data_IF_982283832026
#
_entry.id   IF_982283832026
#
_cell.length_a   1.000
_cell.length_b   1.000
_cell.length_c   1.000
_cell.angle_alpha   90.00
_cell.angle_beta   90.00
_cell.angle_gamma   90.00
#
_symmetry.space_group_name_H-M   'P 1'
#
loop_
_entity.id
_entity.type
_entity.pdbx_description
1 polymer ?
#
# COMPACT_ATOMS: atom_id res chain seq x y z
N UNK A 1 34.62 43.16 26.24
CA UNK A 1 33.77 43.21 27.22
C UNK A 1 32.89 41.86 26.76
N UNK A 2 33.32 41.03 27.52
CA UNK A 2 32.73 39.30 27.38
C UNK A 2 31.24 39.68 28.67
N UNK A 3 29.89 39.20 27.83
CA UNK A 3 28.65 39.15 28.41
C UNK A 3 28.82 37.86 28.74
N UNK A 4 29.22 37.36 30.04
CA UNK A 4 28.64 35.95 30.92
C UNK A 4 27.30 35.69 31.74
N UNK A 5 26.74 35.03 30.53
CA UNK A 5 25.66 34.73 30.83
C UNK A 5 25.07 33.94 31.35
N UNK A 6 25.43 33.68 33.08
CA UNK A 6 24.89 32.49 33.92
C UNK A 6 23.00 32.47 33.48
N UNK A 7 22.98 31.62 32.85
CA UNK A 7 21.80 30.68 32.73
C UNK A 7 21.63 30.49 34.18
N UNK A 8 20.13 30.93 34.92
CA UNK A 8 19.80 30.21 35.84
C UNK A 8 19.15 28.67 35.99
N UNK A 9 19.82 27.49 36.60
CA UNK A 9 19.45 26.26 35.91
C UNK A 9 17.83 26.21 36.89
N UNK A 10 16.95 26.24 36.07
CA UNK A 10 15.66 25.78 36.45
C UNK A 10 15.54 24.07 36.84
N UNK A 11 15.48 24.04 38.63
CA UNK A 11 15.73 22.80 38.93
C UNK A 11 14.48 21.91 38.75
N UNK A 12 13.89 21.52 37.48
CA UNK A 12 13.21 20.70 37.08
C UNK A 12 13.15 19.22 37.94
N UNK A 13 12.07 19.19 39.00
CA UNK A 13 11.98 17.71 39.80
C UNK A 13 11.88 16.70 39.08
N UNK A 14 13.10 15.74 38.73
CA UNK A 14 13.62 14.28 37.95
C UNK A 14 13.46 13.05 38.75
N UNK A 15 13.57 13.48 40.16
CA UNK A 15 13.80 11.98 41.37
C UNK A 15 12.21 12.25 42.59
N UNK A 16 12.23 11.21 43.09
CA UNK A 16 11.54 10.74 43.83
C UNK A 16 11.98 10.15 45.12
N UNK A 17 11.49 11.26 45.66
CA UNK A 17 11.77 10.39 47.36
C UNK A 17 10.34 10.40 48.51
N UNK A 18 10.55 9.24 48.95
CA UNK A 18 9.18 8.84 50.18
C UNK A 18 10.02 8.63 51.24
N UNK A 19 9.30 9.11 52.00
CA UNK A 19 9.08 9.30 53.57
C UNK A 19 8.79 8.67 54.33
N UNK A 20 9.72 8.02 55.17
CA UNK A 20 9.16 6.81 55.98
C UNK A 20 7.14 7.10 56.86
N UNK A 21 6.92 8.22 56.84
CA UNK A 21 6.00 7.95 57.00
C UNK A 21 4.95 8.08 55.96
N UNK A 22 5.19 8.05 54.54
CA UNK A 22 4.59 7.96 53.84
C UNK A 22 4.00 9.04 52.69
N UNK A 23 5.28 10.07 52.87
CA UNK A 23 4.94 11.40 51.71
C UNK A 23 5.90 11.16 50.75
N UNK A 24 5.60 11.90 49.56
CA UNK A 24 6.31 12.28 48.54
C UNK A 24 6.46 12.90 47.99
N UNK A 25 8.03 13.15 47.48
CA UNK A 25 8.86 14.41 47.84
C UNK A 25 9.50 14.22 46.18
N UNK A 26 8.74 15.26 45.48
CA UNK A 26 9.42 15.33 43.99
C UNK A 26 10.45 16.43 44.54
N UNK A 27 11.80 15.74 43.90
CA UNK A 27 12.93 16.88 44.07
C UNK A 27 14.49 16.23 43.48
N UNK A 28 15.41 16.82 43.18
CA UNK A 28 16.85 16.18 42.55
C UNK A 28 17.73 15.88 43.21
N UNK A 29 17.97 14.69 43.60
CA UNK A 29 19.02 14.13 44.28
C UNK A 29 20.54 14.63 43.73
N UNK A 30 21.12 14.92 44.82
CA UNK A 30 22.33 16.31 44.85
C UNK A 30 23.05 15.01 45.20
N UNK A 31 23.58 14.32 45.69
CA UNK A 31 24.41 12.92 46.52
C UNK A 31 24.08 12.22 47.54
N UNK A 32 24.17 11.01 47.78
CA UNK A 32 24.23 10.33 48.86
C UNK A 32 24.91 10.00 49.78
N UNK A 33 25.15 10.46 51.02
CA UNK A 33 26.21 10.04 51.72
C UNK A 33 26.09 9.35 53.37
N UNK A 34 26.61 8.42 53.38
CA UNK A 34 26.55 7.74 54.51
C UNK A 34 24.57 7.18 55.19
N UNK A 35 23.82 7.01 53.57
CA UNK A 35 22.59 7.00 53.75
C UNK A 35 21.73 8.55 53.57
N UNK A 36 22.75 9.21 54.12
CA UNK A 36 21.94 10.37 54.26
C UNK A 36 21.81 11.19 52.56
N UNK A 37 20.60 11.22 52.02
CA UNK A 37 20.21 11.52 50.85
C UNK A 37 19.71 13.25 50.88
N UNK A 38 20.84 13.77 50.20
CA UNK A 38 20.87 15.40 49.92
C UNK A 38 20.38 15.78 48.65
N UNK A 39 19.45 16.19 48.75
CA UNK A 39 18.50 16.86 47.29
C UNK A 39 18.07 18.05 47.25
N UNK A 40 18.06 18.71 46.44
CA UNK A 40 17.16 19.91 45.95
C UNK A 40 15.52 20.25 45.57
N UNK A 41 14.42 20.72 46.61
CA UNK A 41 13.54 21.26 46.24
C UNK A 41 13.44 22.60 45.90
N UNK A 42 12.23 22.95 45.06
CA UNK A 42 11.72 24.06 44.97
C UNK A 42 10.60 24.25 45.57
N UNK A 43 10.86 25.42 46.85
CA UNK A 43 9.53 26.20 47.62
C UNK A 43 9.13 27.35 47.46
N UNK A 44 8.17 27.66 46.57
CA UNK A 44 7.74 28.84 46.05
C UNK A 44 8.59 30.01 45.21
N UNK A 45 8.99 29.16 44.19
CA UNK A 45 10.14 29.76 43.27
C UNK A 45 11.33 29.58 43.70
N UNK A 46 11.65 29.10 44.59
CA UNK A 46 13.35 28.93 45.31
C UNK A 46 13.59 27.46 45.33
N UNK A 47 14.51 27.30 44.52
CA UNK A 47 15.55 25.63 45.06
C UNK A 47 15.70 25.93 46.24
N UNK A 48 15.71 25.06 47.13
CA UNK A 48 16.45 25.25 48.36
C UNK A 48 17.05 23.88 48.21
N UNK A 49 18.45 23.73 49.09
CA UNK A 49 19.14 22.12 49.10
C UNK A 49 18.61 21.87 50.67
N UNK A 50 18.58 20.88 50.82
CA UNK A 50 18.22 20.12 51.83
C UNK A 50 18.81 19.07 52.13
N UNK A 51 18.74 18.41 52.73
CA UNK A 51 19.15 16.67 53.48
C UNK A 51 18.20 15.90 54.06
N UNK A 52 17.95 14.50 53.87
CA UNK A 52 16.67 13.89 54.80
C UNK A 52 18.18 12.83 55.31
N UNK A 53 17.87 12.35 56.59
CA UNK A 53 19.12 11.38 57.52
C UNK A 53 17.97 10.08 57.01
N UNK A 54 18.62 8.93 56.86
CA UNK A 54 18.66 7.85 56.31
C UNK A 54 17.37 7.28 57.32
N UNK A 55 16.74 7.42 58.24
CA UNK A 55 15.77 6.79 59.53
C UNK A 55 14.56 7.67 58.82
N UNK A 56 14.51 8.64 58.13
CA UNK A 56 13.49 9.33 57.53
C UNK A 56 13.17 9.21 55.71
N UNK A 57 13.99 8.45 55.37
CA UNK A 57 13.88 7.92 53.77
C UNK A 57 13.38 6.25 53.81
N UNK A 58 11.99 6.12 52.99
CA UNK A 58 12.06 4.49 53.22
C UNK A 58 11.88 4.13 51.64
N UNK A 59 11.88 4.68 50.44
CA UNK A 59 12.91 4.60 49.25
C UNK A 59 12.99 5.74 48.43
N UNK A 60 13.76 5.82 47.46
CA UNK A 60 14.27 7.26 46.45
C UNK A 60 14.23 6.16 44.96
N UNK A 61 13.80 7.33 44.37
CA UNK A 61 13.98 6.32 42.88
C UNK A 61 14.36 7.60 42.23
N UNK A 62 15.64 7.63 41.45
CA UNK A 62 16.01 9.04 40.37
C UNK A 62 15.72 8.73 38.70
N UNK A 63 15.26 9.55 38.63
CA UNK A 63 14.53 9.73 37.10
C UNK A 63 13.19 9.19 36.85
N UNK A 64 12.97 9.05 38.63
CA UNK A 64 11.24 8.52 38.24
C UNK A 64 10.39 9.38 36.86
N UNK A 65 10.21 10.78 37.46
CA UNK A 65 9.54 11.71 36.70
C UNK A 65 9.88 11.96 34.64
N UNK A 66 11.08 11.33 34.60
CA UNK A 66 11.37 11.29 33.11
C UNK A 66 11.75 10.00 33.15
N UNK A 67 11.71 8.92 33.42
CA UNK A 67 11.04 7.79 33.12
C UNK A 67 9.71 7.45 32.68
N UNK A 68 8.77 8.18 33.53
CA UNK A 68 7.02 8.29 33.34
C UNK A 68 7.00 8.39 32.11
N UNK A 69 7.68 9.65 31.76
CA UNK A 69 7.82 10.91 30.15
C UNK A 69 8.52 10.06 29.07
N UNK A 70 9.29 9.16 29.27
CA UNK A 70 9.21 8.24 27.77
C UNK A 70 8.40 7.60 27.39
N UNK A 71 7.48 8.14 26.66
CA UNK A 71 6.56 7.43 25.20
C UNK A 71 7.79 6.43 25.25
N UNK A 72 6.96 4.80 25.77
CA UNK A 72 7.69 3.91 24.79
C UNK A 72 8.48 4.10 23.31
N UNK A 73 9.58 3.71 23.19
CA UNK A 73 10.58 3.95 22.01
C UNK A 73 9.09 3.48 20.81
N UNK A 74 8.62 4.16 19.99
CA UNK A 74 7.77 2.78 18.85
C UNK A 74 9.01 2.27 17.67
N UNK A 75 8.32 1.52 18.60
CA UNK A 75 9.22 -0.10 17.62
C UNK A 75 9.26 0.25 16.33
N UNK A 76 9.62 1.38 15.53
CA UNK A 76 9.39 1.25 14.34
C UNK A 76 9.56 0.22 13.67
N UNK A 77 8.21 -0.65 13.25
CA UNK A 77 8.71 -2.13 12.69
C UNK A 77 9.53 -2.00 11.76
N UNK A 78 10.52 -3.12 11.63
CA UNK A 78 11.06 -3.36 10.49
C UNK A 78 10.46 -3.45 8.99
N UNK A 79 10.27 -2.26 8.47
CA UNK A 79 9.93 -2.34 7.11
C UNK A 79 10.44 -3.01 6.39
N UNK A 80 9.67 -3.72 5.63
CA UNK A 80 10.38 -4.09 4.56
C UNK A 80 9.75 -3.52 3.23
N UNK A 81 10.57 -2.41 2.37
CA UNK A 81 10.41 -1.31 1.61
C UNK A 81 9.87 -2.38 0.12
N UNK A 82 10.26 -3.45 0.14
CA UNK A 82 9.93 -3.87 -1.48
C UNK A 82 8.33 -5.28 -1.34
N UNK A 83 8.02 -4.85 -2.27
CA UNK A 83 6.77 -6.18 -2.56
C UNK A 83 6.79 -6.25 -3.74
N UNK A 84 6.44 -7.80 -3.99
CA UNK A 84 6.35 -8.69 -5.65
C UNK A 84 5.17 -9.26 -5.44
N UNK A 85 4.40 -8.96 -5.95
CA UNK A 85 3.05 -9.51 -5.99
C UNK A 85 2.65 -10.20 -7.43
N UNK A 86 2.08 -11.37 -7.61
CA UNK A 86 1.74 -12.31 -8.34
C UNK A 86 0.00 -12.87 -7.73
N UNK A 87 -0.97 -12.24 -8.74
CA UNK A 87 -2.32 -12.60 -8.45
C UNK A 87 -2.99 -13.47 -10.03
N UNK A 88 -4.13 -13.93 -9.63
CA UNK A 88 -4.88 -14.73 -10.75
C UNK A 88 -6.39 -14.71 -10.68
N UNK A 89 -7.26 -14.88 -11.71
CA UNK A 89 -8.43 -14.13 -11.02
C UNK A 89 -9.30 -14.25 -12.32
N UNK A 90 -10.59 -13.79 -12.23
CA UNK A 90 -11.36 -14.03 -12.77
C UNK A 90 -11.76 -12.45 -13.31
N UNK A 91 -12.13 -11.62 -14.40
CA UNK A 91 -12.66 -10.65 -15.01
C UNK A 91 -13.86 -10.57 -16.13
N UNK A 92 -14.28 -9.56 -15.59
CA UNK A 92 -15.49 -9.17 -16.97
C UNK A 92 -15.26 -7.86 -17.36
N UNK A 93 -15.64 -7.94 -18.41
CA UNK A 93 -15.65 -6.74 -19.47
C UNK A 93 -16.58 -5.67 -19.30
N UNK A 94 -16.68 -4.79 -19.05
CA UNK A 94 -18.54 -3.60 -19.07
C UNK A 94 -18.33 -3.04 -20.24
N UNK A 95 -17.62 -2.97 -21.43
CA UNK A 95 -17.21 -2.05 -22.61
C UNK A 95 -18.55 -2.76 -23.35
N UNK A 96 -19.43 -1.51 -24.00
CA UNK A 96 -20.30 -2.10 -24.62
C UNK A 96 -20.32 -3.10 -25.75
N UNK A 97 -21.38 -3.86 -26.02
CA UNK A 97 -20.85 -5.36 -27.38
C UNK A 97 -21.31 -4.54 -28.54
N UNK A 98 -21.32 -4.46 -29.97
CA UNK A 98 -21.98 -4.04 -30.47
C UNK A 98 -23.58 -4.43 -30.87
N UNK A 99 -24.43 -3.96 -31.14
CA UNK A 99 -26.01 -4.03 -30.45
C UNK A 99 -26.06 -5.41 -31.19
N UNK A 100 -25.97 -5.56 -32.51
CA UNK A 100 -26.22 -7.23 -33.21
C UNK A 100 -25.63 -8.66 -32.31
N UNK A 101 -24.78 -8.34 -31.37
CA UNK A 101 -24.51 -9.67 -30.62
C UNK A 101 -24.33 -9.31 -28.94
N UNK A 102 -25.03 -8.24 -28.94
CA UNK A 102 -25.51 -7.83 -27.36
C UNK A 102 -26.40 -9.14 -26.91
N UNK A 103 -26.16 -9.82 -25.68
CA UNK A 103 -27.30 -10.66 -25.28
C UNK A 103 -26.80 -12.49 -25.91
N UNK A 104 -26.14 -11.84 -26.46
CA UNK A 104 -25.66 -13.83 -26.98
C UNK A 104 -24.64 -14.26 -26.06
N UNK A 105 -24.76 -15.22 -25.95
CA UNK A 105 -23.85 -16.64 -25.08
C UNK A 105 -22.71 -16.24 -25.96
N UNK A 106 -22.24 -15.94 -27.40
CA UNK A 106 -20.73 -15.71 -27.98
C UNK A 106 -20.25 -14.36 -27.24
N UNK A 107 -21.22 -13.12 -26.96
CA UNK A 107 -21.10 -11.85 -26.65
C UNK A 107 -20.17 -12.07 -24.69
N UNK A 108 -21.45 -12.92 -24.05
CA UNK A 108 -21.46 -13.08 -22.97
C UNK A 108 -19.37 -13.97 -22.61
N UNK A 109 -19.21 -15.02 -23.51
CA UNK A 109 -18.13 -15.33 -23.41
C UNK A 109 -16.86 -14.61 -23.69
N UNK A 110 -17.03 -13.95 -24.65
CA UNK A 110 -15.82 -12.36 -24.81
C UNK A 110 -15.73 -11.55 -23.92
N UNK A 111 -16.93 -11.23 -23.19
CA UNK A 111 -16.99 -10.26 -21.80
C UNK A 111 -16.08 -11.01 -20.64
N UNK A 112 -16.47 -12.05 -20.47
CA UNK A 112 -15.67 -13.34 -19.10
C UNK A 112 -14.19 -13.55 -19.50
N UNK A 113 -13.39 -13.52 -18.76
CA UNK A 113 -12.34 -14.30 -18.94
C UNK A 113 -11.57 -14.61 -17.68
N UNK A 114 -10.06 -14.84 -17.69
CA UNK A 114 -9.21 -14.95 -16.41
C UNK A 114 -7.77 -14.00 -16.75
N UNK A 115 -7.52 -13.44 -15.30
CA UNK A 115 -6.38 -13.07 -15.97
C UNK A 115 -5.36 -13.17 -14.79
N UNK A 116 -4.16 -12.65 -15.13
CA UNK A 116 -2.85 -12.52 -14.38
C UNK A 116 -2.43 -11.41 -14.11
N UNK A 117 -1.30 -10.97 -13.02
CA UNK A 117 -1.42 -9.97 -12.45
C UNK A 117 -0.14 -9.73 -11.97
N UNK A 118 1.28 -9.32 -12.69
CA UNK A 118 2.28 -9.55 -12.02
C UNK A 118 2.79 -7.96 -11.49
N UNK A 119 3.11 -7.61 -10.27
CA UNK A 119 3.40 -6.60 -9.44
C UNK A 119 4.48 -6.39 -8.69
N UNK A 120 5.48 -5.03 -8.98
CA UNK A 120 6.75 -5.01 -8.06
C UNK A 120 6.36 -3.28 -7.29
N UNK A 121 6.58 -3.27 -5.99
CA UNK A 121 6.41 -2.40 -5.26
C UNK A 121 7.42 -1.57 -4.41
N UNK A 122 8.01 -0.44 -4.18
CA UNK A 122 8.76 -0.32 -3.45
C UNK A 122 8.11 1.18 -2.14
N UNK A 123 7.78 0.20 -1.45
CA UNK A 123 7.46 0.98 -0.25
C UNK A 123 8.10 2.39 0.68
N UNK A 124 7.46 3.82 0.73
CA UNK A 124 8.74 4.39 1.67
C UNK A 124 8.10 4.72 3.08
N UNK A 125 8.57 4.90 4.10
CA UNK A 125 8.22 4.95 5.43
C UNK A 125 6.50 6.14 5.55
N UNK A 126 6.24 6.81 4.63
CA UNK A 126 5.03 7.35 4.52
C UNK A 126 3.65 6.20 4.44
N UNK A 127 4.03 4.75 4.36
CA UNK A 127 3.02 3.75 3.81
C UNK A 127 2.42 4.31 2.27
N UNK A 128 3.26 5.17 1.54
CA UNK A 128 2.84 5.47 0.25
C UNK A 128 4.01 4.45 -0.34
N UNK A 129 3.47 3.86 -1.96
CA UNK A 129 4.37 3.00 -2.64
C UNK A 129 4.65 3.21 -4.37
N UNK A 130 5.67 3.35 -4.95
CA UNK A 130 5.76 3.35 -6.20
C UNK A 130 5.95 2.18 -7.02
N UNK A 131 5.72 1.67 -7.81
CA UNK A 131 6.14 0.49 -8.62
C UNK A 131 5.87 0.73 -10.25
N UNK A 132 6.03 -0.66 -10.43
CA UNK A 132 5.20 -1.28 -11.96
C UNK A 132 3.75 -2.18 -11.45
N UNK A 133 3.08 -2.43 -12.55
CA UNK A 133 2.01 -3.39 -12.53
C UNK A 133 2.39 -3.97 -14.17
N UNK A 134 1.51 -5.42 -14.35
CA UNK A 134 1.65 -5.92 -15.72
C UNK A 134 0.42 -6.67 -15.13
N UNK A 135 -0.69 -6.37 -16.61
CA UNK A 135 -1.65 -7.59 -15.84
C UNK A 135 -2.14 -8.37 -17.47
N UNK A 136 -2.69 -9.55 -17.81
CA UNK A 136 -3.09 -9.76 -19.10
C UNK A 136 -4.07 -10.48 -18.65
N UNK A 137 -4.87 -10.23 -19.35
CA UNK A 137 -6.56 -10.63 -19.53
C UNK A 137 -6.86 -11.63 -20.81
N UNK A 138 -7.26 -12.24 -20.25
CA UNK A 138 -7.40 -13.77 -21.79
C UNK A 138 -8.88 -14.35 -21.64
N UNK A 139 -9.75 -13.79 -22.73
CA UNK A 139 -11.24 -14.33 -23.03
C UNK A 139 -11.02 -15.00 -24.35
N UNK A 140 -12.03 -16.30 -24.50
CA UNK A 140 -12.48 -16.81 -25.56
C UNK A 140 -13.89 -17.30 -25.50
N UNK A 141 -14.28 -17.65 -26.94
CA UNK A 141 -15.62 -17.79 -26.72
C UNK A 141 -16.31 -17.85 -28.65
N UNK A 142 -16.56 -18.73 -28.48
CA UNK A 142 -17.07 -19.55 -30.03
C UNK A 142 -18.33 -20.02 -30.49
N UNK A 143 -18.90 -19.88 -31.76
CA UNK A 143 -19.90 -19.87 -32.31
C UNK A 143 -19.96 -20.55 -33.61
N UNK A 144 -20.77 -20.98 -33.62
CA UNK A 144 -21.22 -21.50 -35.43
C UNK A 144 -20.36 -20.69 -36.58
N UNK A 145 -19.84 -19.84 -36.53
CA UNK A 145 -19.52 -18.85 -37.84
C UNK A 145 -18.23 -18.15 -37.37
N UNK A 146 -18.09 -17.76 -35.59
CA UNK A 146 -17.06 -17.04 -35.58
C UNK A 146 -16.51 -17.47 -34.55
N UNK A 147 -15.40 -17.55 -33.98
CA UNK A 147 -13.98 -17.61 -32.57
C UNK A 147 -13.29 -16.48 -32.70
N UNK A 148 -13.25 -15.82 -31.44
CA UNK A 148 -12.45 -15.25 -30.66
C UNK A 148 -11.18 -15.49 -29.53
N UNK A 149 -10.64 -15.00 -29.63
CA UNK A 149 -9.79 -15.31 -28.55
C UNK A 149 -8.86 -14.21 -28.31
N UNK A 150 -9.15 -13.06 -26.91
CA UNK A 150 -8.63 -11.80 -26.79
C UNK A 150 -8.46 -12.05 -25.73
N UNK A 151 -6.89 -11.20 -26.05
CA UNK A 151 -5.72 -10.74 -25.13
C UNK A 151 -5.79 -9.34 -25.01
N UNK A 152 -5.94 -9.25 -23.32
CA UNK A 152 -5.39 -7.41 -23.34
C UNK A 152 -4.75 -7.41 -21.72
N UNK A 153 -3.34 -6.57 -22.15
CA UNK A 153 -2.70 -6.72 -22.11
C UNK A 153 -2.21 -4.90 -21.07
N UNK A 154 -1.98 -4.53 -19.91
CA UNK A 154 -1.84 -3.54 -19.00
C UNK A 154 -0.66 -3.85 -18.66
N UNK A 155 0.67 -2.43 -19.36
CA UNK A 155 1.64 -2.41 -18.21
C UNK A 155 1.67 -0.71 -17.98
N UNK A 156 1.77 -0.50 -17.07
CA UNK A 156 1.87 1.00 -16.48
C UNK A 156 2.61 0.94 -14.82
N UNK A 157 3.41 2.16 -14.45
CA UNK A 157 3.91 2.60 -13.54
C UNK A 157 2.31 2.87 -12.37
N UNK A 158 2.78 2.63 -11.27
CA UNK A 158 1.83 2.42 -10.06
C UNK A 158 2.24 3.75 -8.67
N UNK A 159 1.24 4.21 -8.33
CA UNK A 159 1.41 4.47 -7.14
C UNK A 159 0.49 3.98 -6.01
N UNK A 160 0.61 3.48 -4.88
CA UNK A 160 0.29 2.50 -3.96
C UNK A 160 -0.19 3.48 -2.73
N UNK A 161 -1.03 3.53 -2.00
CA UNK A 161 -1.27 3.58 -0.42
C UNK A 161 -1.59 2.36 0.27
N UNK A 162 -0.78 2.25 1.29
CA UNK A 162 -0.45 1.10 1.93
C UNK A 162 -1.61 1.82 3.32
N UNK A 163 -2.32 0.57 3.92
CA UNK A 163 -2.72 0.66 5.02
C UNK A 163 -3.09 -0.62 5.71
N UNK A 164 -1.87 -0.69 7.20
CA UNK A 164 -1.67 -1.11 7.75
C UNK A 164 -2.51 -1.81 8.50
N UNK A 165 -3.27 -2.82 8.61
CA UNK A 165 -4.30 -3.31 9.69
C UNK A 165 -3.57 -4.50 10.77
N UNK A 166 -3.59 -4.33 11.66
CA UNK A 166 -2.99 -5.26 13.06
C UNK A 166 -3.19 -6.51 12.52
N UNK A 167 -2.14 -7.44 13.15
CA UNK A 167 -2.13 -8.58 12.60
C UNK A 167 -1.04 -8.94 11.46
N UNK A 168 -0.22 -7.83 11.02
CA UNK A 168 0.85 -8.05 9.91
C UNK A 168 -0.21 -8.25 8.54
N UNK A 169 -1.58 -7.55 8.67
CA UNK A 169 -2.52 -7.41 7.41
C UNK A 169 -2.38 -6.06 7.00
N UNK A 170 -2.23 -5.89 5.53
CA UNK A 170 -2.72 -4.47 4.96
C UNK A 170 -3.20 -4.29 3.92
N UNK A 171 -4.57 -3.22 3.51
CA UNK A 171 -5.28 -2.75 2.61
C UNK A 171 -3.88 -1.77 2.01
N UNK A 172 -4.28 -2.29 0.55
CA UNK A 172 -3.49 -1.82 -0.34
C UNK A 172 -4.26 -1.00 -1.18
N UNK A 173 -4.16 0.41 -1.70
CA UNK A 173 -5.08 0.82 -3.10
C UNK A 173 -3.91 1.64 -3.73
N UNK A 174 -4.50 1.24 -5.26
CA UNK A 174 -3.23 1.64 -5.90
C UNK A 174 -3.88 2.60 -7.45
N UNK A 175 -3.46 3.22 -8.20
CA UNK A 175 -3.55 3.70 -9.58
C UNK A 175 -2.16 3.60 -9.95
N UNK A 176 -2.46 3.18 -11.39
CA UNK A 176 -1.64 3.28 -12.40
C UNK A 176 -2.24 3.82 -13.31
N UNK A 177 -1.19 4.49 -14.58
CA UNK A 177 -1.31 5.37 -15.65
C UNK A 177 -0.37 4.53 -16.68
N UNK A 178 -0.69 3.68 -17.92
CA UNK A 178 0.28 3.06 -18.86
C UNK A 178 -0.18 2.75 -20.31
N UNK A 179 0.81 1.82 -20.87
CA UNK A 179 0.67 1.31 -21.95
C UNK A 179 -1.11 -0.09 -21.95
N UNK A 180 -1.75 0.46 -22.46
CA UNK A 180 -2.70 -0.98 -23.32
C UNK A 180 -3.04 -1.25 -24.10
N UNK A 181 -2.51 -2.72 -24.58
CA UNK A 181 -2.84 -3.21 -25.49
C UNK A 181 -3.95 -4.26 -25.72
N UNK A 182 -4.87 -4.43 -26.67
CA UNK A 182 -5.81 -5.36 -27.41
C UNK A 182 -5.30 -5.96 -28.68
N UNK A 183 -5.30 -7.62 -28.25
CA UNK A 183 -5.14 -8.06 -29.63
C UNK A 183 -6.09 -9.46 -29.47
N UNK A 184 -6.50 -9.37 -30.06
CA UNK A 184 -7.58 -10.50 -30.79
C UNK A 184 -6.93 -11.94 -31.87
N UNK A 185 -7.40 -13.16 -32.07
CA UNK A 185 -6.91 -13.98 -33.27
C UNK A 185 -8.56 -14.46 -33.34
N UNK A 186 -8.96 -14.27 -34.17
CA UNK A 186 -10.42 -13.85 -34.78
C UNK A 186 -10.56 -14.72 -35.91
N UNK A 187 -11.54 -15.69 -35.74
CA UNK A 187 -11.90 -16.69 -36.82
C UNK A 187 -13.38 -16.32 -37.86
N UNK A 188 -13.59 -15.63 -39.03
CA UNK A 188 -14.94 -15.91 -39.49
C UNK A 188 -15.06 -16.71 -40.63
N UNK A 189 -16.15 -17.70 -40.62
CA UNK A 189 -16.29 -18.73 -42.17
C UNK A 189 -15.97 -17.51 -42.73
N UNK A 190 -16.48 -16.48 -43.55
CA UNK A 190 -16.43 -15.42 -44.79
C UNK A 190 -15.28 -15.00 -45.10
N UNK A 191 -14.33 -14.86 -43.66
CA UNK A 191 -13.29 -14.10 -43.63
C UNK A 191 -11.86 -15.08 -43.16
N UNK A 192 -11.81 -16.14 -43.50
CA UNK A 192 -10.92 -17.44 -42.39
C UNK A 192 -10.42 -16.28 -41.32
N UNK A 193 -8.88 -16.79 -40.80
CA UNK A 193 -8.28 -16.40 -39.54
C UNK A 193 -7.82 -15.13 -40.01
N UNK A 194 -7.79 -13.72 -39.13
CA UNK A 194 -7.12 -12.90 -38.83
C UNK A 194 -6.86 -12.46 -37.61
N UNK A 195 -5.89 -11.10 -37.39
CA UNK A 195 -5.62 -10.65 -36.29
C UNK A 195 -6.11 -9.54 -36.12
N UNK A 196 -6.70 -9.10 -35.14
CA UNK A 196 -7.03 -7.73 -34.98
C UNK A 196 -5.89 -7.18 -33.65
N UNK A 197 -4.98 -6.09 -33.82
CA UNK A 197 -4.45 -5.09 -32.79
C UNK A 197 -4.64 -4.09 -32.50
N UNK A 198 -4.88 -3.33 -31.06
CA UNK A 198 -5.18 -2.09 -31.07
C UNK A 198 -4.34 -1.64 -29.80
N UNK A 199 -4.08 -0.67 -29.60
CA UNK A 199 -3.27 0.04 -28.00
C UNK A 199 -3.73 1.42 -27.97
N UNK A 200 -3.31 1.70 -26.83
CA UNK A 200 -4.32 2.93 -25.88
C UNK A 200 -3.12 3.25 -24.73
N UNK A 201 -3.19 4.48 -24.18
CA UNK A 201 -3.29 4.56 -23.21
C UNK A 201 -4.43 4.33 -22.09
N UNK A 202 -4.53 3.85 -21.11
CA UNK A 202 -5.12 3.64 -20.23
C UNK A 202 -4.94 3.28 -18.75
N UNK A 203 -5.84 3.54 -18.06
CA UNK A 203 -5.62 3.44 -16.84
C UNK A 203 -6.27 2.16 -15.56
N UNK A 204 -5.77 1.99 -14.66
CA UNK A 204 -5.89 1.12 -13.56
C UNK A 204 -6.50 1.34 -12.14
N UNK A 205 -6.85 1.23 -11.48
CA UNK A 205 -7.84 1.36 -9.93
C UNK A 205 -7.18 0.10 -9.66
N UNK A 206 -6.67 -0.24 -8.19
CA UNK A 206 -6.44 -1.20 -7.50
C UNK A 206 -7.17 -1.16 -6.49
N UNK A 207 -7.23 -2.35 -5.50
CA UNK A 207 -7.74 -2.25 -4.08
C UNK A 207 -7.63 -4.03 -3.98
N UNK A 208 -6.48 -4.03 -2.86
CA UNK A 208 -6.08 -5.37 -2.11
C UNK A 208 -5.85 -5.06 -0.75
N UNK A 209 -6.74 -6.41 -0.20
CA UNK A 209 -6.28 -6.65 1.31
C UNK A 209 -5.53 -7.85 1.34
N UNK A 210 -3.86 -7.11 2.07
CA UNK A 210 -3.16 -8.20 1.76
C UNK A 210 -3.60 -8.81 3.35
N UNK A 211 -3.37 -10.31 3.71
CA UNK A 211 -3.44 -10.91 4.80
C UNK A 211 -2.21 -11.61 4.97
N UNK A 212 -1.39 -11.38 6.16
CA UNK A 212 -0.21 -11.47 6.84
C UNK A 212 -0.33 -13.41 6.70
N UNK A 213 0.69 -14.15 6.12
CA UNK A 213 0.38 -15.70 6.56
C UNK A 213 1.70 -15.58 6.77
N UNK A 214 3.16 -15.22 7.06
CA UNK A 214 4.33 -14.76 7.65
C UNK A 214 5.28 -13.80 7.67
N UNK A 215 6.32 -13.08 8.04
CA UNK A 215 6.49 -12.07 8.38
C UNK A 215 7.80 -11.01 7.15
N UNK A 216 7.28 -12.73 5.62
CA UNK A 216 7.55 -12.40 4.04
C UNK A 216 6.74 -12.72 3.06
N UNK A 217 5.88 -13.48 3.75
CA UNK A 217 4.33 -13.43 2.34
C UNK A 217 2.87 -12.91 3.27
N UNK A 218 2.15 -12.77 2.17
CA UNK A 218 1.03 -12.48 2.27
C UNK A 218 -0.16 -13.12 1.10
N UNK A 219 -1.59 -13.45 1.42
CA UNK A 219 -2.45 -13.51 0.97
C UNK A 219 -2.94 -12.74 0.13
N UNK A 220 -3.19 -12.17 -0.94
CA UNK A 220 -4.00 -10.89 -1.47
C UNK A 220 -5.16 -11.48 -2.23
N UNK A 221 -6.37 -10.80 -1.40
CA UNK A 221 -7.43 -10.55 -2.25
C UNK A 221 -7.82 -9.13 -2.61
N UNK A 222 -8.09 -9.16 -3.78
CA UNK A 222 -8.33 -7.58 -4.41
C UNK A 222 -9.60 -7.31 -5.83
N UNK A 223 -9.59 -6.32 -5.74
CA UNK A 223 -10.65 -5.90 -7.14
C UNK A 223 -9.74 -4.79 -8.03
N UNK A 224 -10.09 -4.90 -9.10
CA UNK A 224 -9.24 -3.85 -9.79
C UNK A 224 -9.96 -3.41 -10.98
N UNK A 225 -9.91 -2.49 -11.42
CA UNK A 225 -10.74 -1.88 -12.59
C UNK A 225 -10.17 -1.23 -13.51
N UNK A 226 -10.09 -1.65 -14.67
CA UNK A 226 -9.26 -1.08 -15.53
C UNK A 226 -9.76 -0.40 -16.94
N UNK A 227 -9.63 0.64 -17.31
CA UNK A 227 -10.00 1.31 -18.72
C UNK A 227 -9.34 2.13 -19.76
N UNK A 228 -10.13 2.33 -20.65
CA UNK A 228 -9.29 2.52 -22.15
C UNK A 228 -10.04 2.48 -23.28
N UNK A 229 -9.71 3.04 -24.18
CA UNK A 229 -10.54 3.28 -25.42
C UNK A 229 -9.77 3.40 -26.46
N UNK A 230 -9.59 2.24 -27.58
CA UNK A 230 -9.04 2.06 -28.54
C UNK A 230 -9.39 3.10 -29.83
N UNK A 231 -9.04 3.70 -30.48
CA UNK A 231 -9.29 4.63 -32.18
C UNK A 231 -8.82 3.70 -33.12
N UNK A 232 -8.03 3.30 -33.06
CA UNK A 232 -6.98 2.53 -33.98
C UNK A 232 -7.18 0.91 -33.49
N UNK A 233 -7.50 0.23 -35.09
CA UNK A 233 -7.18 -1.63 -35.00
C UNK A 233 -6.31 -1.41 -36.37
N UNK A 234 -5.65 -2.49 -36.09
CA UNK A 234 -4.74 -3.15 -37.30
C UNK A 234 -5.11 -4.72 -37.44
N UNK A 235 -5.60 -4.35 -38.97
CA UNK A 235 -6.56 -6.07 -39.21
C UNK A 235 -4.85 -6.86 -39.90
N UNK A 236 -4.90 -7.65 -39.39
CA UNK A 236 -3.50 -8.62 -40.06
C UNK A 236 -4.41 -10.05 -40.99
N UNK A 237 -3.89 -10.32 -41.95
CA UNK A 237 -4.49 -11.01 -42.69
C UNK A 237 -3.81 -11.88 -43.54
N UNK A 238 -2.78 -12.92 -42.97
CA UNK A 238 -1.56 -13.67 -43.62
C UNK A 238 -0.61 -11.97 -44.11
N UNK A 239 -0.09 -12.22 -45.33
CA UNK A 239 0.57 -10.91 -45.59
C UNK A 239 -0.05 -9.62 -45.54
N UNK A 240 -1.39 -9.48 -45.43
CA UNK A 240 -1.68 -8.30 -45.64
C UNK A 240 -1.86 -7.72 -44.49
N UNK A 241 -1.93 -6.22 -43.87
CA UNK A 241 -1.67 -5.48 -43.07
C UNK A 241 -2.77 -4.12 -43.29
N UNK A 242 -3.56 -4.16 -42.54
CA UNK A 242 -4.34 -2.63 -42.96
C UNK A 242 -4.36 -2.50 -41.20
N UNK A 243 -5.02 -0.58 -41.40
CA UNK A 243 -4.75 -0.13 -40.08
C UNK A 243 -5.76 1.06 -40.57
N UNK A 244 -6.98 1.23 -39.48
CA UNK A 244 -8.49 1.55 -39.66
C UNK A 244 -8.64 2.26 -38.80
N UNK A 245 -8.50 3.50 -38.89
CA UNK A 245 -9.22 4.58 -37.52
C UNK A 245 -10.91 4.61 -37.40
N UNK A 246 -10.82 4.41 -35.69
CA UNK A 246 -12.68 4.03 -35.93
C UNK A 246 -12.98 5.49 -35.33
N UNK A 247 -14.32 5.63 -36.30
CA UNK A 247 -15.41 6.45 -36.25
C UNK A 247 -15.78 6.86 -34.73
N UNK A 248 -15.86 8.20 -34.26
CA UNK A 248 -16.78 8.46 -33.44
C UNK A 248 -17.87 7.65 -33.40
N UNK A 249 -17.94 6.62 -31.83
CA UNK A 249 -19.25 5.97 -31.67
C UNK A 249 -18.34 3.97 -31.84
N UNK A 250 -17.93 4.33 -33.14
CA UNK A 250 -17.29 2.94 -33.17
C UNK A 250 -16.07 2.51 -32.38
N UNK A 251 -15.20 3.06 -31.44
CA UNK A 251 -14.62 2.91 -30.56
C UNK A 251 -14.46 1.81 -29.70
N UNK A 252 -13.28 1.34 -29.75
CA UNK A 252 -13.32 -0.64 -28.97
C UNK A 252 -12.95 0.04 -27.42
N UNK A 253 -14.15 0.27 -26.87
CA UNK A 253 -13.70 0.09 -24.81
C UNK A 253 -13.58 -0.84 -24.47
N UNK A 254 -12.41 -0.61 -23.44
CA UNK A 254 -11.23 -1.92 -22.91
C UNK A 254 -12.10 -2.00 -20.95
N UNK A 255 -12.77 -1.00 -20.89
CA UNK A 255 -13.61 -0.89 -19.46
C UNK A 255 -13.98 -2.49 -18.86
N UNK A 256 -12.77 -2.62 -17.73
CA UNK A 256 -13.01 -4.18 -17.12
C UNK A 256 -13.05 -4.20 -16.13
N UNK A 257 -13.58 -5.07 -15.05
CA UNK A 257 -13.58 -4.88 -13.85
C UNK A 257 -12.80 -6.77 -13.21
N UNK A 258 -11.59 -6.73 -12.29
CA UNK A 258 -11.16 -7.94 -12.34
C UNK A 258 -11.54 -8.32 -10.93
N UNK A 259 -11.74 -9.98 -10.02
CA UNK A 259 -11.54 -10.55 -8.86
C UNK A 259 -10.57 -11.01 -9.06
N UNK A 260 -8.76 -10.63 -8.12
CA UNK A 260 -7.82 -11.63 -7.81
C UNK A 260 -7.37 -11.65 -6.53
N UNK A 261 -6.93 -13.25 -6.99
CA UNK A 261 -6.23 -13.63 -5.76
C UNK A 261 -5.22 -14.17 -5.81
N UNK A 262 -3.93 -13.78 -5.09
CA UNK A 262 -2.80 -14.04 -5.20
C UNK A 262 -1.96 -13.81 -4.17
N UNK A 263 -0.46 -13.76 -4.06
CA UNK A 263 0.71 -14.03 -3.41
C UNK A 263 1.62 -12.59 -2.99
N UNK A 264 1.89 -12.22 -2.32
CA UNK A 264 2.92 -11.37 -2.40
C UNK A 264 4.09 -11.46 -1.30
N UNK A 265 4.86 -11.46 -1.83
CA UNK A 265 6.45 -11.59 -0.76
C UNK A 265 7.15 -9.85 -0.67
N UNK A 266 7.37 -10.39 0.58
CA UNK A 266 8.34 -8.81 1.06
C UNK A 266 9.68 -9.26 1.78
N UNK A 267 10.63 -9.42 0.57
CA UNK A 267 12.25 -9.74 0.97
C UNK A 267 12.76 -8.83 2.00
#
# INVERSE_FOLDING_TARGET
MGLLCLFPFFTQAQDLLVTSEGDSISCKITSIENGTVHFTLDRNGQTVQTLMPPQKVSTFEEGFYTKKNQKPALSVPRQRPWRLGISSGYGRRLSKTHESLAGTSYARGLKNGYHITLEGQYFFPSETGIGLVYSSFHAKSESQSLMDDITISFLGPTLYAKMPSGNNNSFLLGGSFGYLSYKDQAYSHSNGDFTLKGATLGAMLDATYDIGLSENLALGLGLSVTSGVIEKITIEKGRNKQTIDLDAGNEEGLLRIDLKVGLSFYP
#
